data_IF_913436777967
#
_entry.id   IF_913436777967
#
_cell.length_a   1.000
_cell.length_b   1.000
_cell.length_c   1.000
_cell.angle_alpha   90.00
_cell.angle_beta   90.00
_cell.angle_gamma   90.00
#
_symmetry.space_group_name_H-M   'P 1'
#
loop_
_entity.id
_entity.type
_entity.pdbx_description
1 polymer ?
#
# COMPACT_ATOMS: atom_id res chain seq x y z
N UNK A 1 -4.93 -2.17 23.23
CA UNK A 1 -3.99 -2.06 22.78
C UNK A 1 -4.19 -1.18 21.92
N UNK A 2 -3.20 -0.50 21.58
CA UNK A 2 -3.49 1.23 21.25
C UNK A 2 -3.18 0.45 19.52
N UNK A 3 -4.12 1.46 18.44
CA UNK A 3 -3.91 1.13 17.23
C UNK A 3 -2.63 1.05 16.82
N UNK A 4 -1.62 1.87 17.11
CA UNK A 4 -0.31 2.20 16.64
C UNK A 4 0.69 1.05 16.94
N UNK A 5 0.23 0.35 18.26
CA UNK A 5 1.23 -0.92 18.52
C UNK A 5 0.79 -1.76 18.01
N UNK A 6 -0.35 -2.05 17.40
CA UNK A 6 -0.67 -3.33 16.65
C UNK A 6 -0.26 -3.48 15.37
N UNK A 7 -0.08 -2.15 14.69
CA UNK A 7 0.76 -1.79 13.28
C UNK A 7 1.85 -1.84 13.47
N UNK A 8 3.00 -1.45 14.76
CA UNK A 8 4.09 -1.51 14.65
C UNK A 8 4.52 -3.19 14.91
N UNK A 9 3.49 -4.11 15.94
CA UNK A 9 3.70 -5.17 15.74
C UNK A 9 3.43 -6.23 14.05
N UNK A 10 2.52 -5.65 13.69
CA UNK A 10 1.87 -6.33 12.34
C UNK A 10 3.15 -5.66 10.85
N UNK A 11 3.69 -4.60 11.32
CA UNK A 11 5.00 -4.18 9.83
C UNK A 11 6.27 -4.76 11.21
N UNK A 12 6.06 -5.57 12.03
CA UNK A 12 8.03 -5.95 12.58
C UNK A 12 9.13 -4.92 12.36
N UNK A 13 8.35 -3.28 12.78
CA UNK A 13 9.37 -2.30 12.64
C UNK A 13 10.00 -1.91 11.35
N UNK A 14 8.98 -1.92 9.80
CA UNK A 14 10.04 -2.46 8.63
C UNK A 14 8.30 -1.81 8.13
N UNK A 15 8.33 -0.86 6.63
CA UNK A 15 7.63 -0.63 5.62
C UNK A 15 6.94 -1.58 5.26
N UNK A 16 5.58 -1.38 5.41
CA UNK A 16 4.56 -2.82 5.26
C UNK A 16 4.63 -3.08 3.90
N UNK A 17 4.70 -1.97 2.93
CA UNK A 17 4.85 -1.92 1.23
C UNK A 17 5.99 -2.89 0.59
N UNK A 18 7.22 -2.07 1.14
CA UNK A 18 8.79 -2.24 0.83
C UNK A 18 9.32 -3.31 1.30
N UNK A 19 9.18 -3.33 2.56
CA UNK A 19 10.26 -4.13 3.57
C UNK A 19 11.23 -3.69 4.39
N UNK A 20 11.14 -2.29 3.81
CA UNK A 20 12.78 -1.68 4.12
C UNK A 20 12.51 -0.84 5.34
N UNK A 21 13.72 -0.47 6.01
CA UNK A 21 13.93 0.18 7.17
C UNK A 21 13.86 1.58 6.69
N UNK A 22 12.65 2.42 7.19
CA UNK A 22 12.28 3.86 6.57
C UNK A 22 12.08 4.52 7.52
N UNK A 23 11.65 6.14 7.86
CA UNK A 23 10.56 6.84 8.21
C UNK A 23 9.35 6.55 8.19
N UNK A 24 8.33 5.56 9.04
CA UNK A 24 7.16 5.16 9.17
C UNK A 24 6.34 6.42 9.44
N UNK A 25 4.89 5.98 8.94
CA UNK A 25 3.70 6.65 9.35
C UNK A 25 2.76 6.14 8.79
N UNK A 26 1.63 6.17 9.94
CA UNK A 26 0.72 5.38 9.64
C UNK A 26 -0.42 5.86 8.64
N UNK A 27 -0.80 5.19 7.50
CA UNK A 27 -1.67 5.92 6.74
C UNK A 27 -2.80 4.86 6.14
N UNK A 28 -4.42 5.88 6.47
CA UNK A 28 -5.50 4.94 6.90
C UNK A 28 -6.11 5.45 5.26
N UNK A 29 -6.50 4.49 4.68
CA UNK A 29 -7.02 4.73 3.44
C UNK A 29 -8.47 5.19 3.05
N UNK A 30 -8.37 6.31 2.18
CA UNK A 30 -9.78 6.95 2.31
C UNK A 30 -10.01 5.58 1.32
N UNK A 31 -11.68 6.09 1.57
CA UNK A 31 -12.50 6.90 2.18
C UNK A 31 -12.44 7.24 3.32
N UNK A 32 -12.46 5.94 3.54
CA UNK A 32 -12.33 5.58 5.18
C UNK A 32 -12.11 6.64 6.35
N UNK A 33 -12.78 6.84 7.21
CA UNK A 33 -12.55 7.80 8.68
C UNK A 33 -11.68 7.49 9.89
N UNK A 34 -12.47 6.41 9.84
CA UNK A 34 -11.90 5.80 11.14
C UNK A 34 -11.21 4.22 10.91
N UNK A 35 -9.54 4.94 11.26
CA UNK A 35 -8.31 4.20 11.09
C UNK A 35 -8.88 2.61 12.18
N UNK A 36 -8.67 1.66 11.39
CA UNK A 36 -8.35 0.21 11.73
C UNK A 36 -7.17 -0.66 11.45
N UNK A 37 -7.11 -1.84 11.28
CA UNK A 37 -6.15 -2.41 11.14
C UNK A 37 -6.01 -3.05 9.93
N UNK A 38 -6.99 -3.27 9.23
CA UNK A 38 -7.44 -3.72 7.80
C UNK A 38 -7.63 -2.40 6.91
N UNK A 39 -7.70 -1.74 7.06
CA UNK A 39 -7.51 -0.10 6.34
C UNK A 39 -6.74 0.99 6.48
N UNK A 40 -5.99 0.67 7.98
CA UNK A 40 -4.72 1.36 7.86
C UNK A 40 -3.02 0.79 7.80
N UNK A 41 -2.16 1.02 7.06
CA UNK A 41 -0.48 0.23 6.86
C UNK A 41 0.56 1.59 7.64
N UNK A 42 0.82 0.34 8.13
CA UNK A 42 2.57 1.72 8.38
C UNK A 42 3.33 1.28 6.86
N UNK A 43 3.60 3.22 6.70
CA UNK A 43 4.24 2.89 5.53
C UNK A 43 5.50 3.90 5.32
N UNK A 44 6.17 4.19 4.39
CA UNK A 44 7.43 5.43 4.45
C UNK A 44 6.68 6.95 3.94
N UNK A 45 6.77 7.81 4.55
CA UNK A 45 7.01 9.31 4.01
C UNK A 45 6.62 9.81 2.89
N UNK A 46 7.67 9.13 2.17
CA UNK A 46 7.53 9.34 0.63
C UNK A 46 6.57 8.49 -0.29
N UNK A 47 6.48 7.26 0.20
CA UNK A 47 4.92 6.70 -0.71
C UNK A 47 3.66 7.20 -0.37
N UNK A 48 3.54 7.51 0.99
CA UNK A 48 2.65 8.59 1.46
C UNK A 48 2.19 9.32 0.56
N UNK A 49 3.59 10.66 0.62
CA UNK A 49 2.97 11.61 0.05
C UNK A 49 3.52 11.55 -1.67
N UNK A 50 3.42 10.59 -2.11
CA UNK A 50 2.91 10.27 -3.45
C UNK A 50 1.49 9.77 -3.48
N UNK A 51 0.82 8.89 -2.46
CA UNK A 51 -0.09 8.71 -2.47
C UNK A 51 -1.18 9.93 -2.32
N UNK A 52 -0.92 10.38 -2.14
CA UNK A 52 -1.83 11.96 -1.42
C UNK A 52 -1.29 12.88 -2.30
N UNK A 53 -0.45 12.75 -3.40
CA UNK A 53 -0.51 13.40 -4.29
C UNK A 53 0.71 14.68 -4.14
N UNK A 54 0.99 14.87 -3.08
CA UNK A 54 1.70 15.96 -1.88
C UNK A 54 2.68 16.05 -2.83
N UNK A 55 3.53 14.62 -3.29
CA UNK A 55 4.94 14.46 -4.30
C UNK A 55 4.58 13.88 -5.36
N UNK A 56 5.92 14.34 -6.37
CA UNK A 56 5.56 13.85 -7.59
C UNK A 56 5.47 12.28 -7.42
N UNK A 57 4.30 11.69 -7.98
CA UNK A 57 4.91 10.18 -8.63
C UNK A 57 5.98 9.80 -9.58
N UNK A 58 6.99 8.67 -8.52
CA UNK A 58 7.72 8.36 -9.26
C UNK A 58 7.41 6.73 -9.54
N UNK A 59 7.90 6.79 -10.66
CA UNK A 59 7.40 4.65 -11.16
C UNK A 59 8.16 3.57 -10.72
N UNK A 60 9.59 4.28 -10.32
CA UNK A 60 10.38 3.39 -10.12
C UNK A 60 10.30 3.21 -8.53
N UNK A 61 10.08 3.86 -7.94
CA UNK A 61 9.66 3.67 -6.01
C UNK A 61 8.20 2.63 -6.57
N UNK A 62 7.57 2.10 -7.01
CA UNK A 62 6.57 1.33 -7.34
C UNK A 62 6.70 0.00 -7.77
N UNK A 63 7.87 0.09 -8.64
CA UNK A 63 8.31 -1.65 -8.50
C UNK A 63 8.24 -2.78 -8.03
N UNK A 64 7.98 -2.39 -6.85
CA UNK A 64 7.91 -3.54 -6.02
C UNK A 64 6.48 -3.80 -5.60
N UNK A 65 5.55 -3.25 -6.41
CA UNK A 65 4.07 -3.90 -6.27
C UNK A 65 3.71 -5.29 -6.79
N UNK A 66 4.38 -5.67 -7.90
CA UNK A 66 4.09 -6.75 -8.55
C UNK A 66 3.96 -7.66 -7.54
N UNK A 67 5.25 -7.92 -6.57
CA UNK A 67 5.36 -9.02 -5.37
C UNK A 67 4.75 -8.27 -4.26
N UNK A 68 4.31 -7.46 -4.03
CA UNK A 68 3.74 -6.98 -2.58
C UNK A 68 2.07 -6.96 -2.85
N UNK A 69 1.66 -6.89 -4.28
CA UNK A 69 -0.01 -7.39 -4.09
C UNK A 69 -0.39 -8.55 -4.30
N UNK A 70 0.27 -9.69 -3.53
CA UNK A 70 -0.10 -10.87 -2.51
C UNK A 70 0.12 -10.81 -1.58
N UNK A 71 0.72 -9.69 -1.03
CA UNK A 71 0.60 -9.83 0.95
C UNK A 71 -1.04 -10.17 0.68
N UNK A 72 -1.18 -10.73 1.94
CA UNK A 72 -2.09 -11.07 3.12
C UNK A 72 -2.86 -10.54 3.94
N UNK A 73 -2.61 -8.75 3.75
CA UNK A 73 -2.66 -7.98 4.29
C UNK A 73 -3.57 -6.84 3.46
N UNK A 74 -5.18 -6.86 3.54
CA UNK A 74 -6.20 -6.25 3.03
C UNK A 74 -5.79 -4.89 2.42
N UNK A 75 -5.43 -3.99 3.36
CA UNK A 75 -4.74 -3.07 3.27
C UNK A 75 -3.67 -2.84 2.49
N UNK A 76 -2.71 -3.57 2.21
CA UNK A 76 -1.83 -3.64 1.49
C UNK A 76 -1.96 -4.05 -0.11
N UNK A 77 -3.15 -5.03 -0.15
CA UNK A 77 -3.61 -5.28 -1.25
C UNK A 77 -4.30 -3.98 -1.80
N UNK A 78 -4.97 -3.12 -1.40
CA UNK A 78 -5.74 -2.08 -1.83
C UNK A 78 -5.14 -0.94 -2.12
N UNK A 79 -3.85 -1.16 -2.22
CA UNK A 79 -3.27 0.27 -2.38
C UNK A 79 -2.10 -0.25 -3.25
N UNK A 80 -1.76 -1.74 -3.56
CA UNK A 80 -1.13 -2.10 -4.71
C UNK A 80 -1.65 -2.00 -5.46
N UNK A 81 -3.40 -2.19 -5.78
CA UNK A 81 -4.18 -2.26 -6.76
C UNK A 81 -4.27 -0.69 -6.89
N UNK A 82 -4.46 0.14 -6.00
CA UNK A 82 -4.38 1.68 -6.66
C UNK A 82 -3.42 1.87 -6.84
N UNK A 83 -2.40 1.51 -6.72
CA UNK A 83 -1.15 2.10 -7.11
C UNK A 83 -0.94 1.61 -8.66
N UNK A 84 -1.50 0.28 -8.49
CA UNK A 84 -0.93 -0.15 -10.19
C UNK A 84 -2.28 0.26 -11.35
N UNK A 85 -3.35 0.60 -11.16
CA UNK A 85 -4.17 1.30 -11.80
C UNK A 85 -4.06 2.57 -12.24
N UNK A 86 -3.23 3.35 -11.20
CA UNK A 86 -2.36 4.57 -11.30
C UNK A 86 -1.28 4.77 -12.26
N UNK A 87 -0.73 3.79 -12.23
CA UNK A 87 0.41 3.40 -13.28
C UNK A 87 0.62 2.23 -14.47
N UNK A 88 -0.73 2.34 -14.81
CA UNK A 88 -1.28 1.30 -15.46
C UNK A 88 -0.65 1.61 -16.88
N UNK A 89 0.11 2.69 -17.42
CA UNK A 89 0.59 3.33 -18.64
C UNK A 89 1.63 2.76 -18.77
N UNK A 90 2.34 2.39 -17.78
CA UNK A 90 3.66 1.28 -17.32
C UNK A 90 3.33 -0.04 -17.83
N UNK A 91 4.45 -0.44 -18.67
CA UNK A 91 3.87 -1.82 -19.05
C UNK A 91 3.86 -3.06 -18.27
N UNK A 92 4.89 -2.82 -16.80
CA UNK A 92 4.94 -3.24 -15.80
C UNK A 92 3.88 -3.72 -15.25
N UNK A 93 3.45 -2.62 -15.04
CA UNK A 93 2.05 -2.34 -13.84
C UNK A 93 0.42 -2.76 -14.76
N UNK A 94 0.48 -2.85 -15.97
CA UNK A 94 -0.69 -3.12 -16.61
C UNK A 94 -0.22 -4.79 -16.71
N UNK A 95 0.69 -5.11 -17.14
CA UNK A 95 1.02 -7.11 -16.89
C UNK A 95 0.77 -7.39 -15.34
N UNK A 96 1.02 -6.68 -14.61
CA UNK A 96 0.75 -7.08 -13.34
C UNK A 96 -0.78 -6.68 -12.86
N UNK A 97 -1.77 -5.97 -12.96
CA UNK A 97 -2.94 -6.08 -13.04
C UNK A 97 -3.79 -7.00 -14.16
N UNK A 98 -2.81 -7.65 -14.63
CA UNK A 98 -3.52 -8.17 -15.76
C UNK A 98 -3.69 -10.02 -14.97
N UNK A 99 -2.79 -9.99 -14.01
CA UNK A 99 -2.66 -11.03 -13.12
C UNK A 99 -3.30 -11.40 -11.63
N UNK A 100 -3.28 -9.87 -11.48
CA UNK A 100 -4.41 -9.38 -10.37
C UNK A 100 -5.78 -9.91 -10.13
N UNK A 101 -6.10 -10.85 -9.68
CA UNK A 101 -7.45 -11.38 -9.07
C UNK A 101 -7.27 -10.64 -7.78
N UNK A 102 -8.14 -9.81 -7.53
CA UNK A 102 -8.61 -9.74 -6.46
C UNK A 102 -9.97 -9.88 -5.98
N UNK A 103 -10.42 -10.41 -5.05
CA UNK A 103 -11.72 -10.59 -4.97
C UNK A 103 -12.38 -9.04 -4.51
N UNK A 104 -13.68 -9.12 -5.05
CA UNK A 104 -14.86 -7.57 -4.43
C UNK A 104 -14.77 -8.05 -3.26
N UNK A 105 -14.92 -8.30 -2.22
CA UNK A 105 -14.76 -8.85 -0.88
C UNK A 105 -13.58 -7.40 -0.54
N UNK A 106 -12.32 -7.68 -1.09
CA UNK A 106 -11.28 -7.05 -0.54
C UNK A 106 -11.34 -5.66 -1.35
N UNK A 107 -11.80 -5.36 -2.24
CA UNK A 107 -12.39 -3.61 -3.25
C UNK A 107 -13.02 -3.18 -2.36
N UNK A 108 -14.60 -4.07 -1.68
CA UNK A 108 -15.60 -3.34 -1.18
C UNK A 108 -15.70 -2.44 0.11
#
# INVERSE_FOLDING_TARGET
MKLEEQLQARAGGKCELTGEDATLIAYTLPPEITSNLDNTLLISETLVNQLNKTEQLNPDDWKFLPNAMWSENPSVQIVCWRMLNRLKNEGWASEALDILHLDDETLA
#
